data_IF_489325352591
#
_entry.id   IF_489325352591
#
_cell.length_a   1.000
_cell.length_b   1.000
_cell.length_c   1.000
_cell.angle_alpha   90.00
_cell.angle_beta   90.00
_cell.angle_gamma   90.00
#
_symmetry.space_group_name_H-M   'P 1'
#
loop_
_entity.id
_entity.type
_entity.pdbx_description
1 polymer ?
#
# COMPACT_ATOMS: atom_id res chain seq x y z
N UNK A 1 12.00 -12.35 4.43
CA UNK A 1 11.77 -10.58 3.78
C UNK A 1 10.88 -10.20 4.81
N UNK A 2 11.65 -8.77 5.20
CA UNK A 2 10.37 -7.53 5.78
C UNK A 2 10.16 -6.86 4.63
N UNK A 3 8.87 -6.17 5.00
CA UNK A 3 8.05 -5.38 3.86
C UNK A 3 7.56 -4.10 4.75
N UNK A 4 8.22 -3.30 4.99
CA UNK A 4 7.42 -1.55 6.26
C UNK A 4 6.43 -0.90 4.90
N UNK A 5 5.05 -1.24 5.35
CA UNK A 5 4.41 -0.64 4.64
C UNK A 5 3.80 0.44 5.30
N UNK A 6 3.99 1.56 4.77
CA UNK A 6 3.17 2.89 4.68
C UNK A 6 1.54 3.11 3.68
N UNK A 7 1.00 4.04 4.15
CA UNK A 7 0.09 4.58 3.01
C UNK A 7 -0.44 5.64 3.89
N UNK A 8 -1.18 6.43 2.63
CA UNK A 8 -1.84 7.56 2.71
C UNK A 8 -1.46 8.74 3.28
N UNK A 9 0.17 9.39 2.82
CA UNK A 9 0.37 10.44 3.74
C UNK A 9 0.54 11.80 3.22
N UNK A 10 -0.48 11.79 1.87
CA UNK A 10 -1.02 13.05 1.36
C UNK A 10 -0.35 14.30 1.56
N UNK A 11 1.00 14.25 1.21
CA UNK A 11 1.74 15.41 0.64
C UNK A 11 1.55 16.81 0.03
N UNK A 12 1.83 17.88 0.28
CA UNK A 12 1.66 18.77 -0.31
C UNK A 12 2.75 19.36 -1.04
N UNK A 13 2.81 20.30 -1.96
CA UNK A 13 4.29 21.38 -2.20
C UNK A 13 4.68 21.44 -1.06
N UNK A 14 4.74 22.37 -0.22
CA UNK A 14 4.90 23.13 0.76
C UNK A 14 4.70 21.96 2.42
N UNK A 15 6.21 22.23 2.48
CA UNK A 15 6.75 21.19 3.94
C UNK A 15 5.97 21.85 5.16
N UNK A 16 5.89 22.70 5.47
CA UNK A 16 4.75 23.26 6.45
C UNK A 16 3.53 23.37 6.35
N UNK A 17 2.93 22.97 5.07
CA UNK A 17 1.30 23.00 4.90
C UNK A 17 0.89 22.26 6.06
N UNK A 18 -0.40 21.90 6.77
CA UNK A 18 -1.33 21.55 7.14
C UNK A 18 -2.31 20.90 6.25
N UNK A 19 -2.40 19.25 6.18
CA UNK A 19 -3.55 18.40 5.34
C UNK A 19 -4.39 17.98 6.48
N UNK A 20 -5.50 18.41 6.39
CA UNK A 20 -6.61 17.64 7.35
C UNK A 20 -5.89 18.19 8.70
N UNK A 21 -5.40 19.06 9.08
CA UNK A 21 -4.96 19.52 10.37
C UNK A 21 -3.57 19.16 10.83
N UNK A 22 -2.94 18.64 10.10
CA UNK A 22 -1.57 17.65 10.18
C UNK A 22 -0.58 18.05 9.75
N UNK A 23 0.65 18.35 10.00
CA UNK A 23 1.72 18.62 9.32
C UNK A 23 1.95 17.00 8.50
N UNK A 24 1.70 16.56 7.71
CA UNK A 24 2.12 15.30 6.32
C UNK A 24 3.33 15.06 6.35
N UNK A 25 4.41 16.38 5.90
CA UNK A 25 5.55 16.33 6.06
C UNK A 25 6.44 15.70 7.22
N UNK A 26 6.02 15.83 8.52
CA UNK A 26 6.73 15.78 9.52
C UNK A 26 5.94 14.24 9.71
N UNK A 27 5.02 14.38 9.92
CA UNK A 27 4.03 12.61 10.07
C UNK A 27 5.44 11.55 9.21
N UNK A 28 5.11 11.74 7.90
CA UNK A 28 5.36 11.14 7.14
C UNK A 28 7.18 10.76 7.40
N UNK A 29 8.03 12.01 7.56
CA UNK A 29 9.60 11.96 7.73
C UNK A 29 9.45 10.77 9.23
N UNK A 30 8.64 11.11 10.38
CA UNK A 30 9.18 10.41 11.45
C UNK A 30 8.70 8.76 10.85
N UNK A 31 7.88 8.62 10.75
CA UNK A 31 7.22 7.11 10.06
C UNK A 31 7.79 6.67 9.25
N UNK A 32 8.77 6.74 8.46
CA UNK A 32 10.07 6.53 7.73
C UNK A 32 10.93 6.20 9.12
N UNK A 33 11.59 7.40 9.66
CA UNK A 33 12.82 7.15 10.43
C UNK A 33 12.28 5.63 11.69
N UNK A 34 11.13 6.21 12.01
CA UNK A 34 10.55 4.89 13.16
C UNK A 34 10.73 3.66 12.68
N UNK A 35 10.11 3.49 11.17
CA UNK A 35 9.64 2.51 10.74
C UNK A 35 10.97 1.93 10.33
N UNK A 36 12.78 2.34 9.88
CA UNK A 36 13.85 1.94 9.50
C UNK A 36 14.02 0.97 10.76
N UNK A 37 13.79 1.16 11.77
CA UNK A 37 14.44 0.86 13.03
C UNK A 37 13.76 -0.82 13.37
N UNK A 38 12.81 -1.23 12.25
CA UNK A 38 12.27 -2.51 11.88
C UNK A 38 13.03 -3.23 11.08
N UNK A 39 14.14 -2.89 10.30
CA UNK A 39 15.23 -3.13 9.33
C UNK A 39 14.56 -3.39 8.11
N UNK A 40 13.91 -3.40 7.32
CA UNK A 40 12.61 -3.70 6.10
C UNK A 40 13.82 -3.79 5.12
N UNK A 41 13.65 -4.79 4.28
CA UNK A 41 14.11 -4.63 3.43
C UNK A 41 13.41 -4.73 1.72
N UNK A 42 12.47 -4.26 2.23
CA UNK A 42 11.40 -3.16 1.20
C UNK A 42 10.41 -2.07 2.03
N UNK A 43 10.29 -1.34 1.05
CA UNK A 43 9.10 -0.08 1.46
C UNK A 43 8.72 -0.14 0.35
N UNK A 44 7.09 -0.01 1.00
CA UNK A 44 5.74 0.04 0.18
C UNK A 44 5.23 1.42 0.53
N UNK A 45 4.87 2.04 -0.04
CA UNK A 45 4.06 3.07 0.26
C UNK A 45 2.68 2.90 -0.79
N UNK A 46 1.31 2.89 -0.28
CA UNK A 46 0.15 2.19 -1.08
C UNK A 46 -0.69 3.04 -1.14
N UNK A 47 -0.35 4.59 -1.88
CA UNK A 47 -0.96 5.37 -2.41
C UNK A 47 -1.63 6.11 -1.40
N UNK A 48 -2.32 7.29 -2.14
CA UNK A 48 -2.87 8.54 -2.17
C UNK A 48 -1.30 9.47 -1.50
N UNK A 49 -0.54 9.53 -2.26
CA UNK A 49 0.83 9.69 -2.22
C UNK A 49 1.11 11.40 -1.82
N UNK A 50 0.38 12.26 -2.60
CA UNK A 50 -0.12 13.25 -2.85
C UNK A 50 -1.35 13.62 -2.77
N UNK A 51 -1.86 14.98 -1.99
CA UNK A 51 -3.30 16.06 -1.82
C UNK A 51 -3.88 16.27 -3.03
N UNK A 52 -2.84 16.95 -3.56
CA UNK A 52 -3.26 17.89 -4.65
C UNK A 52 -3.01 18.08 -5.78
N UNK A 53 -2.22 16.45 -6.24
CA UNK A 53 -1.61 16.11 -7.37
C UNK A 53 -0.53 16.60 -7.83
N UNK A 54 -0.04 17.17 -7.44
CA UNK A 54 1.45 18.49 -7.62
C UNK A 54 2.94 17.55 -8.16
N UNK A 55 3.37 18.16 -8.69
CA UNK A 55 4.55 18.25 -9.15
C UNK A 55 5.57 17.79 -7.70
N UNK A 56 5.31 19.07 -7.09
CA UNK A 56 5.54 19.73 -5.37
C UNK A 56 5.97 18.29 -4.45
N UNK A 57 4.32 17.77 -4.57
CA UNK A 57 4.09 16.67 -3.37
C UNK A 57 5.53 15.40 -3.84
N UNK A 58 5.21 15.15 -4.85
CA UNK A 58 5.88 14.00 -5.10
C UNK A 58 7.88 14.26 -5.05
N UNK A 59 7.72 15.85 -5.30
CA UNK A 59 9.35 15.97 -5.38
C UNK A 59 9.96 15.86 -3.05
N UNK A 60 8.57 16.39 -2.75
CA UNK A 60 8.56 16.09 -1.34
C UNK A 60 8.81 14.75 -1.26
N UNK A 61 7.77 13.72 -1.11
CA UNK A 61 8.28 12.44 -0.95
C UNK A 61 9.45 11.90 -1.64
N UNK A 62 9.47 12.21 -2.84
CA UNK A 62 11.46 11.55 -3.26
C UNK A 62 12.40 12.07 -1.76
N UNK A 63 12.41 13.47 -1.84
CA UNK A 63 13.28 13.86 -0.95
C UNK A 63 13.69 12.93 0.92
N UNK A 64 12.17 13.11 1.17
CA UNK A 64 11.86 12.21 2.47
C UNK A 64 12.72 10.53 2.21
N UNK A 65 12.25 10.03 1.15
CA UNK A 65 12.72 8.85 1.09
C UNK A 65 14.55 8.61 0.82
N UNK A 66 14.64 9.61 -0.19
CA UNK A 66 16.18 9.76 -0.38
C UNK A 66 16.79 9.58 0.78
N UNK A 67 16.42 10.53 1.92
CA UNK A 67 17.36 10.51 3.16
C UNK A 67 16.58 9.41 4.40
N UNK A 68 15.81 8.54 3.89
CA UNK A 68 15.46 7.69 5.22
C UNK A 68 15.51 5.96 4.56
N UNK A 69 15.48 5.91 3.16
CA UNK A 69 15.60 4.54 2.71
C UNK A 69 16.91 4.78 1.79
N UNK A 70 17.18 3.17 2.38
CA UNK A 70 18.70 2.83 1.57
C UNK A 70 18.02 1.10 0.85
N UNK A 71 16.75 0.82 0.67
CA UNK A 71 16.28 -0.59 0.21
C UNK A 71 14.92 -0.07 -1.32
N UNK A 72 14.84 -1.13 -2.12
CA UNK A 72 13.63 -0.76 -3.03
C UNK A 72 12.74 -0.29 -2.33
N UNK A 73 12.14 0.48 -3.23
CA UNK A 73 10.66 0.96 -2.96
C UNK A 73 9.76 1.04 -3.93
N UNK A 74 8.65 0.45 -3.37
CA UNK A 74 7.19 0.15 -4.15
C UNK A 74 6.50 1.42 -4.01
N UNK A 75 5.93 2.25 -5.21
CA UNK A 75 4.68 3.19 -4.92
C UNK A 75 3.60 2.56 -5.42
N UNK A 76 2.21 2.94 -4.85
CA UNK A 76 1.07 2.79 -5.73
C UNK A 76 0.92 3.88 -5.63
N UNK A 77 -0.40 4.45 -6.73
CA UNK A 77 -1.12 5.57 -7.23
C UNK A 77 -2.19 5.49 -6.10
N UNK A 78 -2.87 5.94 -5.42
CA UNK A 78 -4.14 6.21 -4.32
C UNK A 78 -5.18 7.43 -5.84
N UNK A 79 -6.50 7.30 -5.15
CA UNK A 79 -7.09 8.45 -5.95
C UNK A 79 -6.72 9.74 -5.67
N UNK A 80 -5.88 10.00 -4.90
CA UNK A 80 -5.43 11.56 -4.88
C UNK A 80 -4.31 11.77 -5.55
N UNK A 81 -3.65 10.80 -6.42
CA UNK A 81 -2.47 10.91 -7.15
C UNK A 81 -2.96 11.10 -8.57
N UNK A 82 -1.76 11.55 -8.98
CA UNK A 82 -1.64 11.92 -10.51
C UNK A 82 -0.27 10.43 -10.90
N UNK A 83 -0.75 9.38 -12.06
CA UNK A 83 -0.02 8.67 -11.79
C UNK A 83 0.94 8.92 -12.90
N UNK A 84 0.77 9.70 -14.28
CA UNK A 84 1.58 10.33 -15.25
C UNK A 84 3.00 11.34 -14.25
N UNK A 85 2.19 12.09 -13.49
CA UNK A 85 2.97 12.84 -12.32
C UNK A 85 4.14 11.99 -11.46
N UNK A 86 3.43 10.99 -10.60
CA UNK A 86 4.06 10.11 -9.97
C UNK A 86 5.10 9.68 -10.63
N UNK A 87 4.74 8.88 -12.17
CA UNK A 87 5.42 8.55 -13.08
C UNK A 87 7.40 9.25 -13.46
N UNK A 88 6.93 10.66 -13.97
CA UNK A 88 7.45 11.52 -14.65
C UNK A 88 8.41 11.89 -13.14
N UNK A 89 8.53 12.09 -11.64
CA UNK A 89 9.03 12.38 -10.77
C UNK A 89 10.07 11.11 -10.32
N UNK A 90 9.12 10.31 -9.99
CA UNK A 90 9.77 8.76 -9.15
C UNK A 90 10.03 8.07 -9.63
N UNK A 91 9.44 7.43 -10.56
CA UNK A 91 9.70 6.40 -11.85
C UNK A 91 11.31 6.03 -12.30
N UNK A 92 11.92 6.99 -12.21
CA UNK A 92 13.45 6.60 -12.79
C UNK A 92 13.73 5.72 -11.30
N UNK A 93 13.84 6.29 -9.99
CA UNK A 93 14.40 5.70 -8.94
C UNK A 93 13.90 5.47 -8.20
N UNK A 94 12.41 5.03 -8.34
CA UNK A 94 11.90 3.95 -7.15
C UNK A 94 10.50 3.29 -8.54
N UNK A 95 10.04 2.36 -7.79
CA UNK A 95 9.44 1.21 -8.55
C UNK A 95 7.90 1.69 -8.22
N UNK A 96 6.98 2.22 -9.65
CA UNK A 96 5.72 2.79 -9.36
C UNK A 96 4.52 1.36 -10.02
N UNK A 97 3.68 1.47 -9.75
CA UNK A 97 2.45 0.38 -9.82
C UNK A 97 2.20 1.10 -11.29
N UNK A 98 1.65 -0.08 -12.81
CA UNK A 98 1.81 -1.09 -12.31
C UNK A 98 3.16 -2.33 -12.71
N UNK A 99 3.62 -2.87 -11.85
CA UNK A 99 5.11 -3.27 -11.95
C UNK A 99 5.12 -5.00 -10.68
N UNK A 100 6.24 -5.47 -10.71
CA UNK A 100 6.56 -6.48 -10.21
C UNK A 100 8.20 -6.22 -9.34
N UNK A 101 7.96 -6.47 -7.99
CA UNK A 101 9.63 -6.48 -7.64
C UNK A 101 9.88 -7.37 -6.81
N UNK A 102 10.95 -7.99 -7.05
CA UNK A 102 11.37 -9.67 -6.25
C UNK A 102 12.62 -8.89 -5.87
N UNK A 103 12.16 -9.32 -4.30
CA UNK A 103 12.99 -9.08 -2.92
C UNK A 103 13.37 -10.23 -2.73
N UNK A 104 14.83 -10.85 -2.09
CA UNK A 104 15.27 -12.02 -1.02
C UNK A 104 14.20 -12.84 -1.66
N UNK A 105 13.72 -12.92 -2.95
CA UNK A 105 12.89 -14.48 -3.20
C UNK A 105 11.49 -14.52 -2.88
N UNK A 106 10.88 -13.12 -2.64
CA UNK A 106 9.50 -12.86 -2.47
C UNK A 106 9.43 -11.87 -3.90
N UNK A 107 7.52 -11.82 -4.15
CA UNK A 107 7.24 -11.29 -5.28
C UNK A 107 6.33 -10.73 -4.97
N UNK A 108 6.68 -8.70 -4.91
CA UNK A 108 5.90 -8.15 -4.73
C UNK A 108 4.98 -7.50 -5.94
N UNK A 109 4.14 -7.64 -5.91
CA UNK A 109 3.13 -7.18 -7.51
C UNK A 109 2.19 -5.87 -6.64
N UNK A 110 2.85 -4.90 -7.58
CA UNK A 110 2.10 -3.23 -7.62
C UNK A 110 0.78 -3.18 -8.35
N UNK A 111 -0.32 -2.89 -8.47
CA UNK A 111 -1.64 -2.83 -8.85
C UNK A 111 -1.61 -1.19 -9.25
N UNK A 112 -1.81 -0.52 -10.52
CA UNK A 112 -2.67 0.39 -9.93
C UNK A 112 -4.03 0.59 -9.92
N UNK A 113 -4.46 1.04 -9.23
CA UNK A 113 -6.11 0.74 -9.25
C UNK A 113 -6.53 2.05 -9.08
N UNK A 114 -5.95 3.38 -9.77
CA UNK A 114 -6.44 4.77 -9.66
C UNK A 114 -7.52 4.95 -10.92
N UNK A 115 -8.33 5.52 -10.73
CA UNK A 115 -9.22 5.78 -11.92
C UNK A 115 -9.71 7.38 -11.60
N UNK A 116 -9.15 8.02 -12.92
CA UNK A 116 -9.76 9.34 -12.66
C UNK A 116 -10.88 9.83 -12.50
N UNK A 117 -11.08 10.76 -12.00
CA UNK A 117 -12.26 11.66 -11.32
C UNK A 117 -13.08 11.07 -10.56
N UNK A 118 -12.84 9.51 -10.17
CA UNK A 118 -13.63 8.89 -9.51
C UNK A 118 -12.65 8.25 -7.98
N UNK A 119 -12.77 8.07 -7.02
CA UNK A 119 -12.96 8.21 -5.57
C UNK A 119 -12.84 6.21 -5.34
N UNK A 120 -13.64 5.41 -6.25
CA UNK A 120 -13.39 4.05 -6.22
C UNK A 120 -12.51 3.45 -7.30
N UNK A 121 -12.04 2.37 -6.88
CA UNK A 121 -10.74 1.61 -8.16
C UNK A 121 -11.30 0.97 -8.95
N UNK A 122 -10.11 0.72 -9.34
CA UNK A 122 -10.56 -0.03 -11.19
C UNK A 122 -9.02 -0.31 -11.52
N UNK A 123 -8.65 -1.83 -11.80
CA UNK A 123 -7.81 -2.15 -12.58
C UNK A 123 -7.79 -2.44 -13.92
N UNK A 124 -9.15 -2.47 -14.60
CA UNK A 124 -9.55 -2.45 -15.92
C UNK A 124 -8.84 -3.82 -16.95
N UNK A 125 -9.25 -4.11 -17.73
CA UNK A 125 -9.00 -5.45 -18.09
C UNK A 125 -7.95 -5.82 -18.71
N UNK A 126 -6.76 -4.89 -19.16
CA UNK A 126 -4.99 -4.88 -19.38
C UNK A 126 -4.48 -5.05 -18.39
N UNK A 127 -4.35 -4.57 -16.70
CA UNK A 127 -3.98 -4.84 -16.08
C UNK A 127 -4.29 -5.91 -15.40
N UNK A 128 -5.68 -6.26 -15.79
CA UNK A 128 -6.11 -7.86 -15.47
C UNK A 128 -5.07 -8.66 -15.74
N UNK A 129 -5.02 -8.64 -17.36
CA UNK A 129 -4.59 -9.62 -18.05
C UNK A 129 -2.99 -9.39 -17.95
N UNK A 130 -1.99 -8.59 -17.66
CA UNK A 130 -0.90 -7.97 -17.16
C UNK A 130 -0.65 -9.21 -16.16
N UNK A 131 -1.58 -9.10 -15.29
CA UNK A 131 -1.26 -9.75 -14.02
C UNK A 131 -1.53 -11.10 -14.15
N UNK A 132 -2.55 -11.75 -15.01
CA UNK A 132 -2.81 -13.08 -15.19
C UNK A 132 -1.31 -13.96 -16.14
N UNK A 133 -0.68 -13.15 -16.90
CA UNK A 133 0.17 -13.48 -17.38
C UNK A 133 1.68 -13.77 -16.76
N UNK A 134 1.88 -12.09 -15.37
CA UNK A 134 3.08 -11.75 -14.70
C UNK A 134 2.86 -13.59 -13.39
N UNK A 135 1.25 -13.86 -13.37
CA UNK A 135 1.42 -14.82 -12.40
C UNK A 135 1.18 -16.11 -13.31
N UNK A 136 1.30 -16.63 -14.56
CA UNK A 136 1.68 -17.79 -15.08
C UNK A 136 2.83 -17.59 -15.50
N UNK A 137 3.88 -16.99 -15.37
CA UNK A 137 5.34 -17.09 -15.36
C UNK A 137 5.99 -18.61 -14.37
N UNK A 138 6.28 -19.83 -15.35
CA UNK A 138 6.72 -20.86 -14.56
C UNK A 138 7.94 -20.83 -13.69
N UNK A 139 9.09 -19.95 -14.17
CA UNK A 139 10.27 -19.66 -13.05
C UNK A 139 9.95 -18.98 -11.71
N UNK A 140 8.81 -18.18 -11.61
CA UNK A 140 8.13 -17.95 -10.62
C UNK A 140 7.26 -17.75 -9.83
N UNK A 141 6.37 -18.49 -10.15
CA UNK A 141 5.10 -18.83 -9.57
C UNK A 141 4.74 -19.59 -8.68
N UNK A 142 6.00 -20.11 -7.98
CA UNK A 142 5.92 -20.88 -6.80
C UNK A 142 7.06 -19.77 -5.80
N UNK A 143 7.25 -18.67 -5.45
CA UNK A 143 7.63 -17.75 -4.80
C UNK A 143 6.87 -17.00 -4.37
N UNK A 144 6.57 -17.03 -3.26
CA UNK A 144 5.63 -16.29 -2.22
C UNK A 144 5.60 -14.87 -2.93
N UNK A 145 3.88 -14.60 -3.11
CA UNK A 145 3.75 -13.58 -3.40
C UNK A 145 2.97 -12.81 -2.63
N UNK A 146 3.05 -11.20 -2.37
CA UNK A 146 2.32 -10.18 -2.44
C UNK A 146 1.45 -9.55 -3.25
N UNK A 147 0.27 -8.72 -3.16
CA UNK A 147 -0.10 -8.23 -4.15
C UNK A 147 -0.77 -7.04 -3.18
N UNK A 148 -0.22 -5.89 -3.88
CA UNK A 148 -0.61 -4.57 -2.90
C UNK A 148 -1.17 -4.24 -4.05
N UNK A 149 -2.64 -3.16 -3.75
CA UNK A 149 -3.39 -2.46 -4.33
C UNK A 149 -3.77 -0.81 -3.26
N UNK A 150 -4.25 -0.04 -3.95
CA UNK A 150 -4.57 1.14 -2.84
C UNK A 150 -5.73 0.98 -2.57
N UNK A 151 -7.14 0.44 -3.14
CA UNK A 151 -8.56 0.83 -2.87
C UNK A 151 -8.51 -1.03 -2.31
N UNK A 152 -9.35 -1.14 -1.49
CA UNK A 152 -9.67 -2.14 -0.98
C UNK A 152 -10.42 -3.64 -2.13
N UNK A 153 -9.97 -4.42 -2.01
CA UNK A 153 -10.85 -5.92 -2.65
C UNK A 153 -11.89 -6.30 -2.14
N UNK A 154 -12.32 -5.84 -1.25
CA UNK A 154 -13.70 -6.21 -0.67
C UNK A 154 -14.51 -4.96 0.25
N UNK A 155 -15.74 -5.33 0.83
CA UNK A 155 -16.01 -4.24 2.12
C UNK A 155 -15.20 -4.62 2.71
N UNK A 156 -15.35 -3.61 3.66
CA UNK A 156 -14.42 -3.68 5.37
C UNK A 156 -15.47 -3.35 6.20
N UNK A 157 -16.98 -3.32 6.05
CA UNK A 157 -17.92 -3.19 6.80
C UNK A 157 -18.20 -1.49 7.52
N UNK A 158 -17.46 -0.72 6.76
CA UNK A 158 -17.81 0.64 6.69
C UNK A 158 -18.47 1.70 5.39
N UNK A 159 -19.71 2.11 5.98
CA UNK A 159 -20.72 2.47 4.79
C UNK A 159 -20.13 3.74 3.94
N UNK A 160 -19.14 4.33 4.50
CA UNK A 160 -18.65 5.30 3.02
C UNK A 160 -17.74 4.75 2.07
N UNK A 161 -16.56 4.04 2.93
CA UNK A 161 -15.54 3.53 2.65
C UNK A 161 -16.01 2.11 1.70
N UNK A 162 -16.88 1.45 1.77
CA UNK A 162 -17.53 0.20 1.11
C UNK A 162 -17.93 0.94 -0.44
N UNK A 163 -18.56 2.01 -0.20
CA UNK A 163 -18.62 2.53 -1.70
C UNK A 163 -17.67 3.01 -2.59
N UNK A 164 -16.34 2.81 -2.14
CA UNK A 164 -15.42 3.52 -2.98
C UNK A 164 -14.23 2.12 -2.59
N UNK A 165 -14.58 1.35 -2.70
CA UNK A 165 -13.97 -0.24 -3.33
C UNK A 165 -13.69 -0.28 -4.57
N UNK A 166 -12.64 -1.34 -4.75
CA UNK A 166 -12.17 -2.08 -6.10
C UNK A 166 -13.36 -2.39 -6.82
N UNK A 167 -13.80 -1.53 -7.71
CA UNK A 167 -15.38 -1.98 -8.75
C UNK A 167 -14.87 -3.18 -9.42
N UNK A 168 -13.98 -4.25 -9.73
CA UNK A 168 -13.23 -5.05 -10.48
C UNK A 168 -12.79 -6.02 -9.54
N UNK A 169 -12.84 -6.16 -8.59
CA UNK A 169 -12.40 -7.08 -7.11
C UNK A 169 -13.19 -8.04 -7.39
N UNK A 170 -14.06 -8.91 -7.96
CA UNK A 170 -14.23 -10.26 -8.40
C UNK A 170 -13.68 -10.39 -9.28
N UNK A 171 -13.13 -9.85 -10.38
CA UNK A 171 -12.38 -10.07 -11.22
C UNK A 171 -10.79 -10.55 -10.64
N UNK A 172 -10.49 -9.64 -9.96
CA UNK A 172 -8.83 -9.68 -9.05
C UNK A 172 -8.86 -11.05 -8.02
N UNK A 173 -10.02 -11.16 -7.44
CA UNK A 173 -10.17 -12.69 -6.66
C UNK A 173 -10.20 -13.79 -7.16
N UNK A 174 -10.34 -13.59 -8.90
CA UNK A 174 -11.28 -15.14 -9.63
C UNK A 174 -9.68 -15.14 -10.21
N UNK A 175 -8.86 -13.95 -10.29
CA UNK A 175 -7.69 -13.94 -10.71
C UNK A 175 -6.36 -14.86 -9.52
N UNK A 176 -6.51 -14.06 -8.35
CA UNK A 176 -5.58 -14.31 -7.00
C UNK A 176 -5.65 -15.72 -6.53
N UNK A 177 -7.28 -16.13 -6.14
CA UNK A 177 -7.56 -17.01 -5.35
C UNK A 177 -6.90 -18.44 -5.81
N UNK A 178 -6.57 -19.06 -7.11
CA UNK A 178 -6.16 -20.06 -7.33
C UNK A 178 -5.22 -19.94 -6.69
N UNK A 179 -4.10 -19.15 -6.77
CA UNK A 179 -2.67 -18.91 -6.44
C UNK A 179 -1.70 -19.51 -5.24
N UNK A 180 -1.39 -20.63 -4.91
CA UNK A 180 -1.19 -21.21 -3.76
C UNK A 180 0.17 -20.48 -3.27
N UNK A 181 1.00 -19.76 -3.88
CA UNK A 181 2.17 -18.82 -3.45
C UNK A 181 1.71 -17.77 -2.68
N UNK A 182 0.48 -17.01 -2.92
CA UNK A 182 0.16 -15.73 -2.08
C UNK A 182 -0.40 -16.25 -0.88
N UNK A 183 0.44 -14.86 -0.18
CA UNK A 183 0.04 -15.03 1.24
C UNK A 183 -0.19 -13.57 1.54
N UNK A 184 -0.41 -12.42 0.72
CA UNK A 184 -1.32 -11.94 1.88
C UNK A 184 -1.75 -10.63 0.40
N UNK A 185 -2.88 -10.41 0.10
CA UNK A 185 -3.38 -8.69 -0.08
C UNK A 185 -3.26 -7.66 0.42
N UNK A 186 -2.14 -6.58 0.27
CA UNK A 186 -2.71 -5.43 1.31
C UNK A 186 -2.82 -4.16 0.16
N UNK A 187 -3.33 -3.50 1.09
CA UNK A 187 -4.03 -2.41 0.17
C UNK A 187 -4.57 -0.79 1.69
N UNK A 188 -4.21 0.36 0.77
CA UNK A 188 -4.38 1.54 1.41
C UNK A 188 -5.74 2.21 1.87
N UNK A 189 -5.77 3.42 1.52
CA UNK A 189 -7.28 4.08 0.96
C UNK A 189 -8.23 4.35 2.68
N UNK A 190 -8.37 2.91 3.41
CA UNK A 190 -9.24 3.30 4.93
C UNK A 190 -8.70 4.08 5.45
N UNK A 191 -7.34 4.11 5.43
CA UNK A 191 -6.87 5.05 6.59
C UNK A 191 -7.27 4.22 7.57
N UNK A 192 -7.18 3.05 7.98
CA UNK A 192 -6.78 2.24 9.69
C UNK A 192 -6.64 0.82 9.42
N UNK A 193 -6.32 0.56 10.10
CA UNK A 193 -5.89 -1.03 10.90
C UNK A 193 -7.39 -1.89 10.09
N UNK A 194 -7.12 -2.76 9.31
CA UNK A 194 -7.81 -3.88 8.79
C UNK A 194 -7.48 -5.36 8.75
N UNK A 195 -8.16 -5.89 9.24
CA UNK A 195 -8.19 -7.53 8.80
C UNK A 195 -9.10 -8.47 8.49
N UNK A 196 -8.77 -9.09 7.21
CA UNK A 196 -10.34 -9.90 6.89
C UNK A 196 -9.22 -11.43 6.01
N UNK A 197 -10.62 -12.00 5.42
CA UNK A 197 -9.79 -12.94 4.26
C UNK A 197 -10.93 -12.93 3.39
N UNK A 198 -10.57 -13.99 1.75
CA UNK A 198 -11.77 -14.10 1.38
C UNK A 198 -12.17 -15.60 1.71
N UNK A 199 -13.57 -15.89 1.63
CA UNK A 199 -14.26 -16.97 1.93
C UNK A 199 -14.04 -18.34 1.35
N UNK A 200 -13.55 -17.98 0.32
CA UNK A 200 -12.58 -19.49 -0.27
C UNK A 200 -11.16 -19.23 0.00
N UNK A 201 -10.74 -18.50 0.64
CA UNK A 201 -9.15 -18.46 0.86
C UNK A 201 -8.83 -17.61 1.98
N UNK A 202 -9.15 -18.21 3.27
CA UNK A 202 -9.32 -18.18 5.07
C UNK A 202 -7.70 -18.30 5.38
N UNK A 203 -6.89 -18.56 4.70
CA UNK A 203 -5.37 -19.11 4.37
C UNK A 203 -4.93 -17.73 3.94
N UNK A 204 -5.46 -16.74 3.20
CA UNK A 204 -4.48 -15.55 2.46
C UNK A 204 -5.41 -14.33 3.40
N UNK A 205 -4.56 -13.59 4.20
CA UNK A 205 -5.29 -12.53 4.78
C UNK A 205 -5.18 -11.39 3.84
N UNK A 206 -6.20 -10.91 3.91
CA UNK A 206 -6.46 -9.33 3.29
C UNK A 206 -5.97 -7.65 4.57
N UNK A 207 -4.73 -7.22 4.51
CA UNK A 207 -4.65 -6.21 5.30
C UNK A 207 -5.05 -4.60 4.74
N UNK A 208 -5.69 -4.49 5.07
CA UNK A 208 -5.72 -2.64 5.20
C UNK A 208 -4.59 -2.14 6.10
N UNK A 209 -4.31 -1.02 5.58
CA UNK A 209 -3.02 -0.13 6.44
C UNK A 209 -3.72 0.96 6.81
N UNK A 210 -3.31 1.47 8.28
CA UNK A 210 -3.37 2.89 8.95
C UNK A 210 -2.93 4.07 7.98
N UNK A 211 -2.93 4.66 7.78
CA UNK A 211 -2.56 6.44 7.59
C UNK A 211 -1.23 6.63 8.30
N UNK A 212 -0.25 7.20 7.32
CA UNK A 212 0.67 7.67 8.23
C UNK A 212 0.50 9.23 8.56
N UNK A 213 -0.83 10.35 7.85
CA UNK A 213 -1.39 11.58 8.50
C UNK A 213 -2.12 11.47 9.12
N UNK A 214 -3.04 10.53 9.32
CA UNK A 214 -4.06 10.49 10.09
C UNK A 214 -5.27 8.91 9.74
N UNK A 215 -5.14 8.23 11.13
CA UNK A 215 -6.19 6.69 10.86
C UNK A 215 -7.79 7.56 11.12
N UNK A 216 -9.11 7.16 10.67
CA UNK A 216 -10.53 7.28 10.22
C UNK A 216 -10.89 6.42 11.76
N UNK A 217 -11.49 6.30 11.64
CA UNK A 217 -12.36 6.06 12.79
C UNK A 217 -12.82 3.97 12.55
N UNK A 218 -12.12 3.27 12.99
CA UNK A 218 -11.82 1.73 13.04
C UNK A 218 -13.21 1.31 13.46
N UNK A 219 -13.31 0.20 12.34
CA UNK A 219 -14.65 -0.53 12.09
C UNK A 219 -13.80 -2.28 13.36
N UNK A 220 -12.64 -2.27 12.77
CA UNK A 220 -12.42 -3.32 14.12
C UNK A 220 -11.10 -2.50 15.11
N UNK A 221 -11.07 -3.64 15.97
CA UNK A 221 -10.82 -2.99 17.24
C UNK A 221 -9.06 -3.15 17.12
N UNK A 222 -8.51 -1.78 17.40
CA UNK A 222 -6.92 -2.04 17.01
C UNK A 222 -6.20 -2.39 17.39
N UNK A 223 -5.19 -3.33 17.19
CA UNK A 223 -4.52 -4.48 18.51
C UNK A 223 -3.39 -3.16 19.14
N UNK A 224 -3.07 -2.29 18.42
CA UNK A 224 -2.20 -1.17 19.15
C UNK A 224 -2.33 0.02 18.90
N UNK A 225 -1.91 0.77 19.96
CA UNK A 225 -1.86 2.30 20.42
C UNK A 225 -3.27 2.59 20.18
N UNK A 226 -3.71 3.78 19.99
CA UNK A 226 -4.81 4.26 19.72
C UNK A 226 -5.64 4.62 18.10
N UNK A 227 -6.85 4.47 18.05
CA UNK A 227 -7.52 3.72 16.66
C UNK A 227 -6.95 5.38 15.89
N UNK A 228 -6.66 5.92 15.89
CA UNK A 228 -6.88 7.32 15.14
C UNK A 228 -5.20 7.54 15.08
N UNK A 229 -4.55 7.16 15.67
CA UNK A 229 -3.10 7.63 15.34
C UNK A 229 -2.40 6.90 14.35
N UNK A 230 -1.64 8.19 13.49
CA UNK A 230 -0.44 7.64 12.50
C UNK A 230 0.24 6.33 12.75
N UNK A 231 -0.05 5.36 11.69
CA UNK A 231 0.73 4.11 11.70
C UNK A 231 1.26 3.69 10.16
N UNK A 232 1.25 2.21 10.25
CA UNK A 232 1.68 1.48 9.01
C UNK A 232 1.81 0.16 9.42
N UNK A 233 2.21 -1.02 8.80
CA UNK A 233 2.41 -2.36 9.06
C UNK A 233 3.36 -2.88 8.42
N UNK A 234 4.16 -3.81 9.49
CA UNK A 234 5.11 -4.74 8.78
C UNK A 234 4.33 -6.40 8.79
N UNK A 235 4.89 -6.26 7.27
CA UNK A 235 5.05 -8.00 7.54
C UNK A 235 6.41 -8.75 6.76
N UNK A 236 6.31 -9.86 7.50
CA UNK A 236 8.00 -11.03 7.34
C UNK A 236 7.27 -12.15 6.77
N UNK A 237 8.03 -12.31 5.79
CA UNK A 237 7.86 -13.31 4.80
C UNK A 237 8.98 -14.25 4.98
N UNK A 238 8.55 -15.42 6.06
CA UNK A 238 9.35 -16.36 6.68
C UNK A 238 10.40 -17.49 5.64
N UNK A 239 11.65 -18.15 5.84
CA UNK A 239 11.89 -18.75 5.04
C UNK A 239 11.16 -20.18 4.46
N UNK A 240 10.09 -20.53 5.34
CA UNK A 240 9.17 -21.39 5.08
C UNK A 240 7.97 -21.05 4.10
N UNK A 241 7.92 -19.68 3.94
CA UNK A 241 7.26 -18.86 2.90
C UNK A 241 5.83 -18.56 3.80
N UNK A 242 5.91 -18.71 5.22
CA UNK A 242 4.83 -18.42 6.19
C UNK A 242 4.76 -17.08 6.04
N UNK A 243 3.91 -16.74 6.33
CA UNK A 243 3.33 -14.63 6.65
C UNK A 243 3.26 -14.39 8.28
N UNK A 244 4.03 -13.55 9.03
CA UNK A 244 3.39 -13.06 9.75
C UNK A 244 3.07 -11.56 9.65
N UNK A 245 2.74 -10.76 10.26
CA UNK A 245 2.61 -9.33 10.60
C UNK A 245 2.24 -8.75 11.34
N UNK A 246 2.35 -6.81 11.82
CA UNK A 246 1.81 -6.67 12.47
C UNK A 246 1.58 -4.77 12.47
N UNK A 247 0.69 -4.39 12.96
CA UNK A 247 0.62 -3.19 12.93
C UNK A 247 1.58 -1.95 13.47
N UNK A 248 1.86 -1.40 13.14
CA UNK A 248 3.04 -0.03 13.16
C UNK A 248 2.30 1.42 13.99
N UNK A 249 2.66 1.60 15.22
CA UNK A 249 1.18 2.95 15.65
C UNK A 249 2.96 4.24 16.04
N UNK A 250 2.65 5.31 15.86
CA UNK A 250 3.92 6.32 16.02
C UNK A 250 2.61 7.63 16.73
N UNK A 251 3.05 8.09 18.37
CA UNK A 251 2.82 9.02 18.59
C UNK A 251 2.33 10.22 17.62
N UNK A 252 0.98 10.82 17.60
CA UNK A 252 1.27 12.53 16.99
C UNK A 252 2.34 13.44 17.61
N UNK A 253 2.77 14.16 16.51
CA UNK A 253 3.65 14.44 16.95
C UNK A 253 3.19 16.13 17.66
#
# INVERSE_FOLDING_TARGET
MRILQLSDPHLVAADAALVRERPAMALLDRALLEGQRSHPDLVLISGDLCQDESWGGYVCLGRLLDRHVNVPVGLLPGNHDHPLLLKAVLGRRFCTAPAELIVQGTRLVLLNSHRSGCSAGWLGPHQLQWLQERLADPLRRDLPLVVALHHPPVAIGHPVMDTMNLSDHHQLAAILQPHAALRAVVFGHIHQHWHGTWPQRPDVPLLGCPSTLRSFQCVQPCPLGRAEDPGGRLLEIHNDGSLSHQVLRWSPC
#
